data_IF_187042952628
#
_entry.id   IF_187042952628
#
_cell.length_a   1.000
_cell.length_b   1.000
_cell.length_c   1.000
_cell.angle_alpha   90.00
_cell.angle_beta   90.00
_cell.angle_gamma   90.00
#
_symmetry.space_group_name_H-M   'P 1'
#
loop_
_entity.id
_entity.type
_entity.pdbx_description
1 polymer ?
#
# COMPACT_ATOMS: atom_id res chain seq x y z
N UNK A 1 16.36 -7.67 -1.00
CA UNK A 1 15.81 -6.70 -1.95
C UNK A 1 15.23 -5.41 -0.67
N UNK A 2 15.65 -4.65 0.05
CA UNK A 2 15.19 -3.55 0.60
C UNK A 2 13.74 -2.79 0.48
N UNK A 3 13.84 -2.42 1.44
CA UNK A 3 12.07 -1.28 1.33
C UNK A 3 12.99 -0.19 0.63
N UNK A 4 14.11 0.33 0.81
CA UNK A 4 14.89 1.52 -0.14
C UNK A 4 14.82 1.21 -1.33
N UNK A 5 14.86 -0.09 -1.65
CA UNK A 5 15.37 -0.10 -3.27
C UNK A 5 13.88 -0.24 -3.63
N UNK A 6 12.71 -0.51 -3.14
CA UNK A 6 11.50 -0.38 -3.65
C UNK A 6 11.03 0.55 -4.12
N UNK A 7 10.99 1.50 -2.95
CA UNK A 7 10.96 3.00 -2.87
C UNK A 7 11.85 3.81 -4.30
N UNK A 8 12.64 3.60 -4.41
CA UNK A 8 13.84 4.18 -5.46
C UNK A 8 13.34 3.80 -6.74
N UNK A 9 12.89 2.11 -6.74
CA UNK A 9 12.06 2.05 -7.96
C UNK A 9 10.68 2.90 -8.34
N UNK A 10 10.08 2.87 -7.37
CA UNK A 10 8.45 3.77 -7.71
C UNK A 10 9.02 4.79 -8.16
N UNK A 11 10.12 5.96 -7.50
CA UNK A 11 10.82 6.96 -8.11
C UNK A 11 11.13 6.98 -9.38
N UNK A 12 11.75 6.09 -9.68
CA UNK A 12 12.47 6.34 -10.68
C UNK A 12 11.81 5.76 -12.40
N UNK A 13 10.36 5.72 -12.27
CA UNK A 13 9.61 4.76 -13.11
C UNK A 13 8.32 5.43 -12.99
N UNK A 14 8.36 6.86 -12.88
CA UNK A 14 7.19 8.14 -12.69
C UNK A 14 5.85 7.52 -13.44
N UNK A 15 6.13 7.20 -14.91
CA UNK A 15 5.40 6.87 -16.22
C UNK A 15 4.92 5.57 -16.20
N UNK A 16 5.22 4.28 -15.14
CA UNK A 16 5.01 3.15 -15.65
C UNK A 16 4.10 2.88 -14.15
N UNK A 17 2.68 2.90 -14.21
CA UNK A 17 1.86 2.95 -12.91
C UNK A 17 2.15 1.43 -12.82
N UNK A 18 1.68 0.18 -13.35
CA UNK A 18 2.00 -1.07 -13.62
C UNK A 18 3.42 -1.49 -12.76
N UNK A 19 4.65 -0.95 -12.98
CA UNK A 19 5.52 -1.34 -12.23
C UNK A 19 6.07 -0.57 -11.04
N UNK A 20 5.24 0.38 -10.60
CA UNK A 20 4.78 1.11 -9.45
C UNK A 20 4.24 0.47 -9.07
N UNK A 21 3.07 0.25 -8.92
CA UNK A 21 1.71 -0.59 -8.19
C UNK A 21 2.27 -1.74 -7.62
N UNK A 22 3.35 -2.86 -8.46
CA UNK A 22 4.25 -4.21 -8.17
C UNK A 22 5.51 -3.64 -6.67
N UNK A 23 5.99 -2.72 -7.21
CA UNK A 23 7.17 -2.38 -6.35
C UNK A 23 6.36 -1.81 -4.41
N UNK A 24 5.22 -0.78 -4.75
CA UNK A 24 4.28 -0.60 -3.79
C UNK A 24 3.86 -1.55 -2.88
N UNK A 25 3.62 -2.80 -3.42
CA UNK A 25 2.74 -3.72 -2.89
C UNK A 25 3.96 -4.52 -1.99
N UNK A 26 5.05 -4.72 -2.62
CA UNK A 26 6.66 -5.61 -1.96
C UNK A 26 6.93 -4.39 -0.34
N UNK A 27 6.89 -2.76 -0.85
CA UNK A 27 7.30 -1.80 -0.30
C UNK A 27 6.06 -1.99 1.20
N UNK A 28 4.68 -1.91 1.04
CA UNK A 28 3.40 -2.31 1.97
C UNK A 28 4.04 -3.34 2.82
N UNK A 29 4.18 -4.33 2.35
CA UNK A 29 4.70 -5.72 2.96
C UNK A 29 5.57 -5.36 4.24
N UNK A 30 6.95 -5.04 3.71
CA UNK A 30 7.94 -4.60 4.44
C UNK A 30 7.84 -3.52 5.33
N UNK A 31 6.93 -2.29 5.30
CA UNK A 31 6.41 -1.62 6.34
C UNK A 31 5.68 -2.18 7.17
N UNK A 32 4.48 -2.91 6.77
CA UNK A 32 3.53 -4.02 7.61
C UNK A 32 4.23 -4.39 8.68
N UNK A 33 4.71 -5.48 8.16
CA UNK A 33 6.40 -6.28 9.32
C UNK A 33 6.91 -5.42 10.41
N UNK A 34 7.73 -4.03 9.72
CA UNK A 34 8.20 -2.76 10.36
C UNK A 34 7.21 -2.70 11.40
N UNK A 35 6.05 -2.34 11.44
CA UNK A 35 4.79 -1.78 12.07
C UNK A 35 4.68 -2.78 12.99
N UNK A 36 4.71 -4.01 12.86
CA UNK A 36 3.84 -5.40 13.50
C UNK A 36 5.01 -5.05 14.99
N UNK A 37 6.55 -5.14 14.20
CA UNK A 37 7.10 -5.35 15.34
C UNK A 37 7.90 -3.39 16.12
N UNK A 38 7.74 -2.91 15.81
CA UNK A 38 8.14 -1.41 16.31
C UNK A 38 6.51 -0.85 16.28
N UNK A 39 6.10 -1.23 16.18
CA UNK A 39 4.65 -0.25 16.23
C UNK A 39 4.26 1.29 15.46
N UNK A 40 3.14 1.57 15.82
CA UNK A 40 3.31 2.99 14.99
C UNK A 40 3.06 4.16 15.86
N UNK A 41 3.43 5.57 15.94
CA UNK A 41 3.44 6.47 16.62
C UNK A 41 1.99 7.24 16.64
N UNK A 42 1.11 6.79 15.36
CA UNK A 42 -0.16 7.56 14.91
C UNK A 42 -0.80 6.05 14.43
N UNK A 43 -2.23 6.78 14.45
CA UNK A 43 -2.98 5.72 13.60
C UNK A 43 -2.86 5.04 12.45
N UNK A 44 -3.02 3.88 11.68
CA UNK A 44 -3.05 3.85 9.96
C UNK A 44 -4.02 2.51 10.00
N UNK A 45 -4.22 2.73 8.55
CA UNK A 45 -5.53 1.57 8.09
C UNK A 45 -4.42 0.98 7.44
N UNK A 46 -5.44 -0.76 7.81
CA UNK A 46 -4.81 -1.47 6.18
C UNK A 46 -5.81 -1.32 5.30
N UNK A 47 -5.97 -1.16 3.89
CA UNK A 47 -6.78 -0.97 2.84
C UNK A 47 -6.96 -2.02 2.71
N UNK A 48 -7.70 -2.75 1.37
CA UNK A 48 -7.37 -3.55 0.55
C UNK A 48 -8.28 -3.40 -0.58
N UNK A 49 -8.30 -3.87 -1.53
CA UNK A 49 -8.95 -3.80 -2.72
C UNK A 49 -9.11 -5.25 -3.83
N UNK A 50 -10.06 -6.17 -3.77
CA UNK A 50 -10.28 -7.47 -4.26
C UNK A 50 -9.64 -7.48 -5.57
N UNK A 51 -9.93 -6.21 -6.84
CA UNK A 51 -9.79 -6.50 -8.20
C UNK A 51 -8.18 -6.40 -8.53
N UNK A 52 -7.24 -5.58 -7.60
CA UNK A 52 -5.87 -5.51 -7.69
C UNK A 52 -5.26 -6.91 -8.60
N UNK A 53 -4.54 -7.26 -9.59
CA UNK A 53 -3.41 -8.07 -9.48
C UNK A 53 -4.38 -9.09 -10.15
N UNK A 54 -5.25 -9.31 -11.32
CA UNK A 54 -6.13 -10.07 -11.37
C UNK A 54 -7.29 -10.47 -10.68
N UNK A 55 -7.54 -10.06 -9.68
CA UNK A 55 -8.65 -10.40 -9.13
C UNK A 55 -7.56 -11.08 -7.45
N UNK A 56 -6.51 -11.44 -7.55
CA UNK A 56 -5.89 -11.70 -6.44
C UNK A 56 -5.71 -10.70 -5.48
N UNK A 57 -6.33 -9.56 -5.62
CA UNK A 57 -6.19 -8.46 -5.07
C UNK A 57 -5.22 -8.15 -4.20
N UNK A 58 -5.37 -6.49 -3.54
CA UNK A 58 -3.58 -5.96 -3.05
C UNK A 58 -4.24 -4.82 -1.87
N UNK A 59 -3.46 -4.97 -0.52
CA UNK A 59 -3.48 -4.48 0.36
C UNK A 59 -2.26 -3.35 0.40
N UNK A 60 -2.53 -2.48 0.90
CA UNK A 60 -2.28 -0.73 1.67
C UNK A 60 -2.21 -0.61 2.79
N UNK A 61 -1.52 0.42 3.22
CA UNK A 61 -1.29 1.18 4.85
C UNK A 61 -1.45 2.50 4.11
N UNK A 62 -2.51 2.91 5.20
CA UNK A 62 -2.88 4.55 4.99
C UNK A 62 -2.70 5.08 6.14
N UNK A 63 -2.98 6.62 6.34
CA UNK A 63 -2.70 7.35 7.14
C UNK A 63 -4.09 7.91 7.53
N UNK A 64 -5.02 7.71 6.30
CA UNK A 64 -6.69 8.55 6.28
C UNK A 64 -7.79 6.93 6.47
N UNK A 65 -8.58 7.18 6.71
CA UNK A 65 -10.33 5.90 6.49
C UNK A 65 -10.10 5.86 5.09
N UNK A 66 -10.21 7.28 4.56
CA UNK A 66 -10.96 7.01 2.94
C UNK A 66 -10.25 6.40 1.98
N UNK A 67 -10.41 6.28 1.07
CA UNK A 67 -10.11 5.34 0.23
C UNK A 67 -9.44 6.17 -0.63
N UNK A 68 -8.13 5.72 -0.93
CA UNK A 68 -7.23 6.26 -2.01
C UNK A 68 -6.38 5.21 -2.43
N UNK A 69 -7.08 4.53 -3.78
CA UNK A 69 -6.48 3.44 -4.24
C UNK A 69 -5.34 3.21 -5.18
N UNK A 70 -3.74 2.69 -4.72
CA UNK A 70 -2.82 3.32 -5.56
C UNK A 70 -2.33 2.43 -6.56
N UNK A 71 -2.97 1.31 -7.00
CA UNK A 71 -2.98 0.22 -7.56
C UNK A 71 -3.24 0.74 -9.12
N UNK A 72 -4.18 1.59 -9.28
CA UNK A 72 -5.18 1.74 -10.91
C UNK A 72 -5.14 2.98 -11.19
N UNK A 73 -3.94 4.27 -10.65
CA UNK A 73 -3.91 5.54 -10.62
C UNK A 73 -5.59 6.02 -10.41
N UNK A 74 -5.95 7.04 -11.40
CA UNK A 74 -6.88 7.78 -11.29
C UNK A 74 -8.48 6.62 -11.53
N UNK A 75 -8.00 5.40 -12.35
CA UNK A 75 -9.31 4.76 -13.24
C UNK A 75 -9.76 4.39 -11.87
N UNK A 76 -9.48 3.87 -10.42
CA UNK A 76 -10.36 3.26 -9.63
C UNK A 76 -9.63 3.72 -7.86
N UNK A 77 -9.62 4.83 -8.09
CA UNK A 77 -8.82 5.36 -6.76
C UNK A 77 -10.16 5.15 -5.54
N UNK A 78 -11.51 4.72 -5.93
CA UNK A 78 -12.07 4.34 -4.80
C UNK A 78 -12.58 2.86 -4.62
N UNK A 79 -11.64 2.16 -5.43
CA UNK A 79 -11.78 0.50 -5.24
C UNK A 79 -11.27 0.60 -3.48
N UNK A 80 -12.02 -0.56 -2.89
CA UNK A 80 -11.19 -0.68 -1.93
C UNK A 80 -12.11 -0.65 -0.51
N UNK A 81 -11.89 -0.99 0.85
CA UNK A 81 -12.26 -0.66 2.08
C UNK A 81 -11.16 -1.11 3.26
N UNK A 82 -11.35 -0.40 4.08
CA UNK A 82 -10.69 -0.24 4.94
C UNK A 82 -10.67 -1.91 5.90
N UNK A 83 -9.83 -2.73 6.15
CA UNK A 83 -10.16 -4.19 6.58
C UNK A 83 -9.12 -4.40 8.22
N UNK A 84 -8.77 -2.62 8.38
CA UNK A 84 -8.04 -3.10 10.20
C UNK A 84 -7.48 -1.92 10.10
N UNK A 85 -7.84 -1.00 11.51
CA UNK A 85 -7.51 -0.13 12.09
C UNK A 85 -6.18 -0.83 13.13
N UNK A 86 -4.90 0.28 12.57
CA UNK A 86 -4.01 -0.49 13.86
C UNK A 86 -3.77 1.11 14.59
N UNK A 87 -3.54 0.79 15.40
CA UNK A 87 -3.80 1.98 16.87
C UNK A 87 -2.25 1.38 17.19
N UNK A 88 -1.67 2.86 18.32
CA UNK A 88 -1.06 3.39 19.02
C UNK A 88 -0.27 2.07 19.74
N UNK A 89 1.27 1.75 19.68
CA UNK A 89 1.59 0.71 20.30
C UNK A 89 2.36 1.58 21.81
#
# INVERSE_FOLDING_TARGET
KGATQQAKYIADHSEDIALQSQHFEYLTKSIKELIVLAGSDRPLYQAYCPMYNNNKGGAWLSMSKEISNPYFGSKMLKCGSVQQEISLK
#
